data_IF_944907482761
#
_entry.id   IF_944907482761
#
_cell.length_a   1.000
_cell.length_b   1.000
_cell.length_c   1.000
_cell.angle_alpha   90.00
_cell.angle_beta   90.00
_cell.angle_gamma   90.00
#
_symmetry.space_group_name_H-M   'P 1'
#
loop_
_entity.id
_entity.type
_entity.pdbx_description
1 polymer ?
#
# COMPACT_ATOMS: atom_id res chain seq x y z
N UNK A 1 -71.56 38.92 22.34
CA UNK A 1 -70.66 39.44 21.18
C UNK A 1 -69.47 40.60 21.78
N UNK A 2 -68.63 41.05 21.52
CA UNK A 2 -67.53 41.80 22.21
C UNK A 2 -68.35 43.45 21.62
N UNK A 3 -68.48 43.30 20.26
CA UNK A 3 -69.05 44.64 19.86
C UNK A 3 -70.66 44.78 20.42
N UNK A 4 -71.22 43.80 20.37
CA UNK A 4 -73.00 44.04 20.69
C UNK A 4 -73.53 43.32 22.09
N UNK A 5 -73.59 43.98 23.22
CA UNK A 5 -73.92 43.53 24.51
C UNK A 5 -75.38 42.60 24.07
N UNK A 6 -74.83 41.65 24.73
CA UNK A 6 -76.20 40.78 25.04
C UNK A 6 -76.38 39.89 23.97
N UNK A 7 -75.59 40.13 22.76
CA UNK A 7 -76.00 38.90 21.65
C UNK A 7 -75.30 37.88 21.39
N UNK A 8 -75.37 37.14 21.30
CA UNK A 8 -74.81 35.38 20.95
C UNK A 8 -73.90 35.41 20.02
N UNK A 9 -72.87 35.02 20.07
CA UNK A 9 -72.11 34.78 18.61
C UNK A 9 -72.41 32.97 18.07
N UNK A 10 -73.38 33.06 17.06
CA UNK A 10 -73.83 32.53 16.02
C UNK A 10 -73.35 31.85 14.89
N UNK A 11 -72.64 32.89 14.04
CA UNK A 11 -71.86 33.09 13.07
C UNK A 11 -70.09 32.83 13.48
N UNK A 12 -69.60 32.48 12.38
CA UNK A 12 -68.30 32.46 11.34
C UNK A 12 -68.15 33.42 10.95
N UNK A 13 -67.10 34.27 10.84
CA UNK A 13 -66.55 35.22 9.79
C UNK A 13 -65.05 34.69 9.06
N UNK A 14 -65.86 34.12 7.80
CA UNK A 14 -64.54 33.39 6.94
C UNK A 14 -63.20 34.07 6.39
N UNK A 15 -63.81 35.19 6.43
CA UNK A 15 -62.74 36.85 6.35
C UNK A 15 -61.81 36.90 7.43
N UNK A 16 -62.15 37.24 8.32
CA UNK A 16 -61.50 37.48 9.82
C UNK A 16 -61.05 36.23 10.90
N UNK A 17 -61.46 35.00 10.04
CA UNK A 17 -61.41 34.07 11.07
C UNK A 17 -62.02 34.08 12.68
N UNK A 18 -63.17 34.57 13.27
CA UNK A 18 -63.32 35.01 13.92
C UNK A 18 -64.87 34.36 14.08
N UNK A 19 -65.65 34.28 15.21
CA UNK A 19 -67.15 34.01 15.82
C UNK A 19 -67.53 35.54 16.17
N UNK A 20 -68.92 35.74 15.65
CA UNK A 20 -69.30 36.98 15.46
C UNK A 20 -70.97 36.80 16.08
N UNK A 21 -71.87 38.15 16.07
CA UNK A 21 -73.43 37.90 16.09
C UNK A 21 -73.78 38.24 14.86
N UNK A 22 -74.93 37.88 14.53
CA UNK A 22 -75.94 38.45 13.40
C UNK A 22 -76.04 39.91 13.04
N UNK A 23 -75.35 40.61 14.16
CA UNK A 23 -75.63 42.63 13.63
C UNK A 23 -74.38 42.76 13.16
N UNK A 24 -73.28 41.76 13.21
CA UNK A 24 -71.75 42.10 12.96
C UNK A 24 -71.41 42.44 11.14
N UNK A 25 -72.02 41.46 10.76
CA UNK A 25 -72.23 41.54 8.86
C UNK A 25 -73.24 42.01 8.43
N UNK A 26 -74.39 42.36 9.47
CA UNK A 26 -75.33 43.26 8.82
C UNK A 26 -74.96 44.92 9.01
N UNK A 27 -74.51 45.02 10.20
CA UNK A 27 -75.17 46.23 10.27
C UNK A 27 -73.16 47.11 11.06
N UNK A 28 -72.31 46.08 11.17
CA UNK A 28 -71.18 46.19 12.44
C UNK A 28 -69.77 46.32 11.30
N UNK A 29 -68.40 45.83 12.13
CA UNK A 29 -67.19 46.01 11.57
C UNK A 29 -67.05 44.80 10.40
N UNK A 30 -67.88 43.87 10.14
CA UNK A 30 -67.87 42.39 9.76
C UNK A 30 -68.90 42.64 8.14
N UNK A 31 -69.15 43.63 7.84
CA UNK A 31 -70.30 44.01 6.98
C UNK A 31 -69.42 44.27 5.64
N UNK A 32 -70.00 43.01 4.56
CA UNK A 32 -69.61 42.52 3.57
C UNK A 32 -68.61 41.35 3.58
N UNK A 33 -68.54 40.61 4.51
CA UNK A 33 -67.39 39.66 4.50
C UNK A 33 -68.44 38.63 4.63
N UNK A 34 -67.82 37.50 3.69
CA UNK A 34 -68.44 36.00 4.67
C UNK A 34 -68.96 35.27 5.42
N UNK A 35 -69.94 35.52 5.68
CA UNK A 35 -70.19 34.29 7.35
C UNK A 35 -70.98 33.52 7.04
N UNK A 36 -70.40 32.46 7.87
CA UNK A 36 -71.48 31.04 7.80
C UNK A 36 -71.81 30.79 9.12
N UNK A 37 -72.96 30.27 9.70
CA UNK A 37 -73.71 29.39 10.77
C UNK A 37 -72.45 28.79 11.72
N UNK A 38 -71.90 28.66 12.52
CA UNK A 38 -71.07 28.59 13.34
C UNK A 38 -71.02 26.89 13.53
N UNK A 39 -72.72 26.17 13.63
CA UNK A 39 -72.05 25.12 13.50
C UNK A 39 -71.40 24.10 12.10
N UNK A 40 -71.73 24.89 11.23
CA UNK A 40 -71.74 24.40 9.73
C UNK A 40 -70.02 25.12 9.77
N UNK A 41 -69.41 26.00 10.25
CA UNK A 41 -68.25 26.07 10.27
C UNK A 41 -67.28 25.29 11.02
N UNK A 42 -67.29 25.01 12.33
CA UNK A 42 -67.04 23.89 12.79
C UNK A 42 -67.56 22.44 12.53
N UNK A 43 -68.43 21.80 11.63
CA UNK A 43 -68.18 20.91 10.85
C UNK A 43 -67.13 20.78 9.56
N UNK A 44 -66.93 21.92 9.28
CA UNK A 44 -65.95 22.01 7.99
C UNK A 44 -64.18 21.98 8.63
N UNK A 45 -64.88 22.76 9.73
CA UNK A 45 -63.07 22.76 10.56
C UNK A 45 -62.71 21.71 10.90
N UNK A 46 -63.99 20.74 11.36
CA UNK A 46 -63.55 18.99 12.09
C UNK A 46 -62.86 18.28 10.77
N UNK A 47 -64.00 18.28 9.47
CA UNK A 47 -63.53 17.44 8.63
C UNK A 47 -62.13 18.24 8.22
N UNK A 48 -61.54 19.51 8.38
CA UNK A 48 -59.93 19.60 7.70
C UNK A 48 -58.87 19.36 8.67
N UNK A 49 -59.31 19.42 10.45
CA UNK A 49 -58.06 19.24 10.86
C UNK A 49 -58.41 17.58 11.19
N UNK A 50 -59.27 16.71 11.02
CA UNK A 50 -58.89 15.34 10.23
C UNK A 50 -57.90 15.12 9.44
N UNK A 51 -58.16 15.43 8.30
CA UNK A 51 -57.34 15.18 6.99
C UNK A 51 -56.08 16.15 7.79
N UNK A 52 -55.73 17.10 8.18
CA UNK A 52 -54.35 17.33 8.63
C UNK A 52 -53.74 16.55 9.40
N UNK A 53 -54.52 15.53 10.55
CA UNK A 53 -53.81 15.29 11.37
C UNK A 53 -53.30 13.79 10.37
N UNK A 54 -53.94 13.10 9.27
CA UNK A 54 -54.03 12.07 8.69
C UNK A 54 -52.63 12.28 7.97
N UNK A 55 -52.42 13.62 7.01
CA UNK A 55 -51.34 13.93 6.58
C UNK A 55 -49.56 14.67 7.60
N UNK A 56 -50.30 14.92 8.43
CA UNK A 56 -49.35 15.29 9.84
C UNK A 56 -48.53 13.45 10.20
N UNK A 57 -49.77 12.56 10.49
CA UNK A 57 -48.62 11.18 10.87
C UNK A 57 -48.23 10.65 9.63
N UNK A 58 -48.76 10.78 8.39
CA UNK A 58 -47.97 9.97 6.75
C UNK A 58 -46.29 10.45 6.99
N UNK A 59 -46.29 11.71 7.47
CA UNK A 59 -45.33 12.50 7.24
C UNK A 59 -44.38 12.21 8.05
N UNK A 60 -44.80 11.43 9.62
CA UNK A 60 -44.03 11.61 10.73
C UNK A 60 -43.46 9.83 10.61
N UNK A 61 -43.97 9.40 10.32
CA UNK A 61 -43.94 7.93 9.61
C UNK A 61 -42.60 8.17 8.05
N UNK A 62 -43.09 8.83 7.44
CA UNK A 62 -42.13 9.04 6.09
C UNK A 62 -40.75 9.50 6.77
N UNK A 63 -40.39 10.33 7.69
CA UNK A 63 -39.27 10.95 8.56
C UNK A 63 -38.44 10.12 9.66
N UNK A 64 -39.75 8.98 10.18
CA UNK A 64 -39.07 7.84 10.82
C UNK A 64 -38.33 7.25 9.55
N UNK A 65 -38.91 6.60 8.46
CA UNK A 65 -37.68 5.94 7.61
C UNK A 65 -36.71 6.57 6.74
N UNK A 66 -36.49 7.83 6.86
CA UNK A 66 -35.72 8.96 6.13
C UNK A 66 -34.48 8.53 7.19
N UNK A 67 -34.90 8.90 8.94
CA UNK A 67 -33.92 8.84 9.90
C UNK A 67 -33.15 7.33 9.97
N UNK A 68 -33.94 5.79 9.71
CA UNK A 68 -33.28 5.11 9.73
C UNK A 68 -32.60 4.62 8.27
N UNK A 69 -33.06 5.37 7.30
CA UNK A 69 -31.89 5.19 6.28
C UNK A 69 -30.70 6.14 6.02
N UNK A 70 -30.69 7.39 6.65
CA UNK A 70 -29.77 7.71 7.23
C UNK A 70 -28.95 7.10 8.61
N UNK A 71 -29.06 7.07 9.08
CA UNK A 71 -28.90 6.33 10.16
C UNK A 71 -27.79 4.90 9.86
N UNK A 72 -28.72 4.06 8.87
CA UNK A 72 -28.05 2.84 8.21
C UNK A 72 -26.71 3.34 7.44
N UNK A 73 -27.11 4.25 6.59
CA UNK A 73 -26.32 4.99 5.74
C UNK A 73 -24.97 5.02 6.41
N UNK A 74 -25.06 6.08 7.66
CA UNK A 74 -23.65 6.25 8.09
C UNK A 74 -22.76 5.48 8.91
N UNK A 75 -23.84 4.26 9.47
CA UNK A 75 -22.92 2.88 9.77
C UNK A 75 -22.46 2.38 8.61
N UNK A 76 -23.00 2.28 7.33
CA UNK A 76 -22.34 1.55 6.94
C UNK A 76 -21.10 2.53 5.97
N UNK A 77 -20.64 3.46 5.79
CA UNK A 77 -19.82 4.67 5.59
C UNK A 77 -18.80 4.11 6.47
N UNK A 78 -19.05 4.17 7.69
CA UNK A 78 -18.33 3.76 8.99
C UNK A 78 -17.58 2.00 8.91
N UNK A 79 -18.51 1.15 8.53
CA UNK A 79 -17.97 -0.59 8.12
C UNK A 79 -16.94 -0.34 7.08
N UNK A 80 -17.58 0.41 6.05
CA UNK A 80 -16.63 0.49 4.46
C UNK A 80 -15.31 1.01 5.19
N UNK A 81 -14.88 2.03 5.41
CA UNK A 81 -13.99 2.97 5.75
C UNK A 81 -13.15 2.07 6.63
N UNK A 82 -13.60 1.22 7.97
CA UNK A 82 -12.69 0.69 8.47
C UNK A 82 -12.35 -0.88 7.88
N UNK A 83 -13.31 -1.58 6.79
CA UNK A 83 -12.82 -2.41 5.92
C UNK A 83 -11.71 -1.88 4.99
N UNK A 84 -11.92 -1.06 4.35
CA UNK A 84 -10.84 -0.64 3.43
C UNK A 84 -9.67 -0.57 4.03
N UNK A 85 -9.06 0.49 5.45
CA UNK A 85 -8.48 0.37 5.95
C UNK A 85 -7.42 -0.95 6.54
N UNK A 86 -8.33 -1.50 7.05
CA UNK A 86 -7.88 -3.24 7.04
C UNK A 86 -6.76 -3.84 5.71
N UNK A 87 -7.99 -3.77 4.54
CA UNK A 87 -7.51 -4.50 3.50
C UNK A 87 -5.89 -3.16 2.92
N UNK A 88 -6.08 -2.14 3.51
CA UNK A 88 -4.99 -1.31 2.74
C UNK A 88 -3.67 -1.73 3.55
N UNK A 89 -4.08 -1.78 5.19
CA UNK A 89 -3.10 -2.61 6.28
C UNK A 89 -2.65 -3.61 5.68
N UNK A 90 -3.38 -4.61 5.26
CA UNK A 90 -2.77 -6.21 4.86
C UNK A 90 -1.66 -6.21 3.43
N UNK A 91 -2.35 -5.13 2.61
CA UNK A 91 -1.89 -4.67 1.36
C UNK A 91 -0.60 -4.29 1.83
N UNK A 92 0.10 -3.41 2.42
CA UNK A 92 1.09 -2.96 2.90
C UNK A 92 2.01 -4.12 3.53
N UNK A 93 1.77 -5.14 4.55
CA UNK A 93 1.90 -5.88 5.22
C UNK A 93 2.60 -6.90 4.37
N UNK A 94 1.99 -7.18 2.91
CA UNK A 94 2.15 -8.15 1.97
C UNK A 94 3.47 -7.48 1.34
N UNK A 95 3.44 -5.97 0.94
CA UNK A 95 4.75 -5.47 0.41
C UNK A 95 5.71 -5.48 1.61
N UNK A 96 5.30 -5.21 2.43
CA UNK A 96 6.99 -5.28 3.90
C UNK A 96 7.18 -7.06 3.67
N UNK A 97 6.67 -7.86 3.66
CA UNK A 97 7.26 -9.46 3.54
C UNK A 97 7.99 -9.61 2.29
N UNK A 98 7.44 -8.66 1.12
CA UNK A 98 8.37 -9.17 0.01
C UNK A 98 10.13 -8.48 0.01
N UNK A 99 9.56 -7.07 0.35
CA UNK A 99 11.02 -6.97 0.53
C UNK A 99 12.03 -7.48 2.02
N UNK A 100 11.23 -8.29 2.94
CA UNK A 100 12.49 -8.52 3.63
C UNK A 100 12.84 -10.45 2.90
N UNK A 101 12.10 -10.73 2.36
CA UNK A 101 12.33 -11.50 1.49
C UNK A 101 13.54 -11.68 0.29
N UNK A 102 13.29 -10.48 -0.51
CA UNK A 102 14.37 -10.06 -1.29
C UNK A 102 16.05 -9.51 -0.57
N UNK A 103 15.42 -8.62 0.97
CA UNK A 103 17.21 -8.61 1.91
C UNK A 103 17.54 -10.06 1.97
N UNK A 104 16.43 -11.04 2.31
CA UNK A 104 17.13 -12.27 2.90
C UNK A 104 17.55 -13.03 1.39
N UNK A 105 17.19 -12.89 0.43
CA UNK A 105 18.15 -13.64 -0.97
C UNK A 105 19.07 -12.55 -0.87
N UNK A 106 19.34 -11.09 -1.09
CA UNK A 106 20.38 -10.26 -1.23
C UNK A 106 21.55 -10.76 -0.27
N UNK A 107 21.30 -10.93 0.66
CA UNK A 107 22.24 -11.32 1.83
C UNK A 107 22.51 -12.58 1.59
N UNK A 108 21.79 -13.79 1.06
CA UNK A 108 22.49 -15.24 0.70
C UNK A 108 23.57 -15.64 -0.33
N UNK A 109 22.77 -14.79 -1.46
CA UNK A 109 23.79 -14.72 -2.64
C UNK A 109 25.21 -13.86 -2.18
N UNK A 110 25.20 -12.94 -1.23
CA UNK A 110 26.60 -12.50 -0.57
C UNK A 110 27.58 -13.48 0.15
N UNK A 111 26.59 -14.32 1.03
CA UNK A 111 27.28 -15.20 1.14
C UNK A 111 27.68 -16.71 0.78
N UNK A 112 26.66 -16.78 -0.36
CA UNK A 112 27.05 -17.89 -1.09
C UNK A 112 28.59 -17.45 -2.23
N UNK A 113 28.25 -16.68 -2.68
CA UNK A 113 30.00 -15.97 -3.51
C UNK A 113 30.96 -15.01 -2.78
N UNK A 114 30.56 -15.30 -0.86
CA UNK A 114 32.05 -15.35 -0.27
C UNK A 114 32.15 -16.45 0.05
N UNK A 115 31.79 -17.41 -0.06
CA UNK A 115 31.96 -18.82 0.16
C UNK A 115 32.97 -19.14 -0.73
N UNK A 116 32.16 -19.13 -1.91
CA UNK A 116 33.03 -19.71 -3.29
C UNK A 116 34.44 -19.32 -3.48
N UNK A 117 34.47 -17.92 -2.89
CA UNK A 117 35.46 -17.03 -3.29
C UNK A 117 36.56 -17.61 -2.55
N UNK A 118 35.91 -17.81 -1.13
CA UNK A 118 37.30 -18.27 0.16
C UNK A 118 37.99 -19.78 -0.48
N UNK A 119 36.82 -20.87 -0.84
CA UNK A 119 37.15 -21.95 -1.15
C UNK A 119 38.05 -21.94 -2.53
N UNK A 120 38.51 -21.09 -3.37
CA UNK A 120 38.78 -20.94 -4.18
C UNK A 120 40.75 -20.50 -4.07
N UNK A 121 40.30 -19.70 -3.11
CA UNK A 121 41.88 -19.06 -2.25
C UNK A 121 42.47 -20.09 -1.48
N UNK A 122 41.48 -20.49 -0.66
CA UNK A 122 41.83 -22.01 -0.04
C UNK A 122 42.67 -23.04 -0.87
N UNK A 123 42.51 -23.15 -2.14
CA UNK A 123 42.74 -24.40 -3.20
C UNK A 123 44.23 -23.40 -3.68
N UNK A 124 43.85 -22.28 -3.68
CA UNK A 124 45.19 -21.46 -4.54
C UNK A 124 46.35 -21.61 -3.08
N UNK A 125 45.75 -21.31 -1.87
CA UNK A 125 47.26 -21.35 -0.79
C UNK A 125 47.76 -22.92 -0.51
N UNK A 126 47.19 -23.51 -0.72
CA UNK A 126 47.17 -25.00 -0.35
C UNK A 126 48.35 -25.15 -1.42
N UNK A 127 48.09 -24.83 -3.07
CA UNK A 127 49.00 -25.27 -4.42
C UNK A 127 50.18 -24.62 -3.63
N UNK A 128 49.87 -23.04 -3.39
CA UNK A 128 51.55 -22.27 -2.81
C UNK A 128 52.44 -22.69 -1.77
N UNK A 129 51.46 -23.61 -0.91
CA UNK A 129 52.04 -24.37 0.30
C UNK A 129 53.37 -25.41 -0.47
N UNK A 130 52.37 -26.45 -1.16
CA UNK A 130 52.96 -27.37 -1.87
C UNK A 130 53.94 -27.02 -2.59
N UNK A 131 53.72 -25.96 -3.74
CA UNK A 131 55.23 -25.35 -4.29
C UNK A 131 56.02 -25.17 -3.37
N UNK A 132 56.24 -24.38 -2.62
CA UNK A 132 57.31 -23.80 -1.78
C UNK A 132 57.73 -25.23 -1.03
N UNK A 133 57.13 -26.09 -0.17
CA UNK A 133 57.87 -26.91 0.38
C UNK A 133 58.82 -27.48 -0.76
N UNK A 134 58.43 -27.29 -1.89
CA UNK A 134 59.22 -28.69 -3.30
C UNK A 134 60.44 -26.98 -3.42
N UNK A 135 60.23 -26.21 -3.12
CA UNK A 135 61.31 -25.26 -3.98
C UNK A 135 62.39 -25.53 -2.18
N UNK A 136 61.60 -25.63 -1.17
CA UNK A 136 62.83 -25.59 0.29
C UNK A 136 63.30 -26.93 -0.03
N UNK A 137 62.17 -28.18 -0.60
CA UNK A 137 63.18 -29.55 -0.89
C UNK A 137 64.63 -29.87 -1.85
N UNK A 138 64.16 -28.85 -3.21
CA UNK A 138 65.61 -28.64 -3.97
C UNK A 138 66.25 -28.08 -3.61
N UNK A 139 66.40 -26.70 -2.60
CA UNK A 139 66.97 -25.57 -1.96
C UNK A 139 67.89 -26.45 -1.16
N UNK A 140 67.38 -27.45 -0.39
CA UNK A 140 68.04 -28.26 0.88
C UNK A 140 68.80 -29.06 -0.26
N UNK A 141 68.74 -29.68 -1.07
CA UNK A 141 69.41 -31.06 -1.64
C UNK A 141 70.45 -30.31 -2.19
N UNK A 142 70.49 -28.93 -2.88
CA UNK A 142 71.38 -28.40 -3.90
C UNK A 142 72.64 -27.89 -2.69
N UNK A 143 71.83 -27.53 -1.44
CA UNK A 143 72.69 -27.13 -0.57
C UNK A 143 73.73 -28.41 -0.21
N UNK A 144 73.32 -29.80 -0.17
CA UNK A 144 73.92 -30.43 -0.11
C UNK A 144 75.22 -30.95 -0.85
N UNK A 145 75.16 -31.45 -2.33
CA UNK A 145 75.43 -31.26 -3.09
C UNK A 145 76.86 -30.78 -3.09
N UNK A 146 76.30 -29.39 -2.82
CA UNK A 146 77.63 -28.40 -3.01
C UNK A 146 78.94 -28.49 -1.81
N UNK A 147 78.39 -29.23 -1.06
CA UNK A 147 79.29 -29.60 -0.16
C UNK A 147 80.09 -30.82 -0.04
N UNK A 148 79.99 -31.91 -1.46
CA UNK A 148 80.24 -32.81 -1.82
C UNK A 148 81.55 -32.63 -2.16
N UNK A 149 82.51 -33.81 -1.72
CA UNK A 149 83.94 -33.48 -2.25
C UNK A 149 84.29 -34.10 -3.59
N UNK A 150 83.74 -34.67 -3.51
CA UNK A 150 83.69 -35.68 -4.57
C UNK A 150 83.51 -35.08 -6.25
N UNK A 151 84.26 -34.74 -7.05
CA UNK A 151 83.80 -34.01 -8.46
C UNK A 151 82.84 -34.84 -9.29
N UNK A 152 82.78 -36.31 -9.02
CA UNK A 152 81.58 -36.94 -10.30
C UNK A 152 80.91 -37.08 -9.59
N UNK A 153 80.99 -37.62 -8.79
CA UNK A 153 79.45 -37.58 -7.75
C UNK A 153 78.31 -36.00 -7.43
N UNK A 154 79.26 -34.99 -7.48
CA UNK A 154 78.63 -33.70 -7.41
C UNK A 154 77.94 -33.65 -8.64
N UNK A 155 78.74 -33.95 -9.92
CA UNK A 155 77.98 -33.17 -11.10
C UNK A 155 76.66 -34.55 -11.80
N UNK A 156 76.74 -35.71 -11.43
CA UNK A 156 75.84 -36.65 -11.03
C UNK A 156 74.50 -36.31 -10.61
N UNK A 157 74.46 -36.14 -9.45
CA UNK A 157 73.45 -35.58 -8.56
C UNK A 157 73.26 -34.30 -9.04
N UNK A 158 74.04 -33.16 -8.99
CA UNK A 158 73.64 -32.24 -9.52
C UNK A 158 72.26 -32.08 -11.06
N UNK A 159 73.27 -32.94 -11.50
CA UNK A 159 72.47 -33.03 -13.38
C UNK A 159 71.24 -34.25 -13.22
N UNK A 160 70.76 -34.79 -12.20
CA UNK A 160 69.55 -35.23 -12.00
C UNK A 160 68.68 -33.99 -11.33
N UNK A 161 69.46 -33.62 -9.84
CA UNK A 161 68.59 -32.42 -9.81
C UNK A 161 67.80 -31.54 -10.58
N UNK A 162 68.81 -31.09 -11.50
CA UNK A 162 68.63 -30.20 -12.56
C UNK A 162 67.11 -30.38 -13.56
N UNK A 163 67.37 -31.72 -14.11
CA UNK A 163 66.36 -32.10 -14.93
C UNK A 163 65.34 -32.37 -13.86
N UNK A 164 65.03 -32.77 -12.51
CA UNK A 164 63.95 -32.46 -11.81
C UNK A 164 63.12 -31.43 -11.89
N UNK A 165 64.26 -30.20 -11.61
CA UNK A 165 63.93 -28.74 -11.58
C UNK A 165 62.93 -28.13 -13.16
N UNK A 166 63.59 -28.44 -14.17
CA UNK A 166 63.46 -28.41 -15.63
C UNK A 166 61.96 -28.99 -15.59
N UNK A 167 61.91 -30.54 -15.25
CA UNK A 167 60.68 -30.70 -15.22
C UNK A 167 58.96 -30.18 -14.01
N UNK A 168 59.93 -30.19 -13.42
CA UNK A 168 58.83 -28.87 -12.66
C UNK A 168 58.17 -27.72 -12.73
N UNK A 169 57.48 -27.52 -14.20
CA UNK A 169 57.14 -26.77 -15.36
C UNK A 169 56.46 -25.38 -14.25
N UNK A 170 55.78 -26.35 -13.21
CA UNK A 170 54.66 -25.40 -12.21
C UNK A 170 54.97 -24.75 -11.27
N UNK A 171 56.10 -24.17 -11.32
CA UNK A 171 56.42 -23.15 -10.17
C UNK A 171 56.52 -21.93 -10.57
N UNK A 172 56.07 -21.18 -11.34
CA UNK A 172 56.11 -19.88 -11.68
C UNK A 172 54.60 -19.50 -12.16
N UNK A 173 53.61 -20.37 -11.82
CA UNK A 173 52.17 -19.65 -11.83
C UNK A 173 52.17 -18.43 -10.29
N UNK A 174 52.68 -17.17 -11.18
CA UNK A 174 52.44 -15.82 -9.83
C UNK A 174 50.42 -15.81 -9.82
N UNK A 175 50.09 -15.85 -8.49
CA UNK A 175 48.65 -15.90 -8.55
C UNK A 175 48.40 -14.71 -8.25
N UNK A 176 47.22 -14.00 -8.54
CA UNK A 176 46.49 -12.47 -8.19
C UNK A 176 45.36 -12.42 -7.67
N UNK A 177 44.74 -12.79 -6.57
CA UNK A 177 43.34 -12.47 -6.22
C UNK A 177 42.80 -11.04 -6.50
N UNK A 178 41.77 -11.70 -7.19
CA UNK A 178 41.12 -10.35 -7.62
C UNK A 178 40.02 -10.26 -6.19
N UNK A 179 39.96 -9.27 -5.75
CA UNK A 179 39.34 -8.74 -4.54
C UNK A 179 37.96 -8.61 -4.89
N UNK A 180 36.85 -9.61 -4.17
CA UNK A 180 35.62 -9.95 -4.23
C UNK A 180 34.73 -8.04 -3.83
N UNK A 181 33.76 -8.30 -4.77
CA UNK A 181 33.19 -7.02 -4.24
C UNK A 181 31.86 -6.81 -4.56
N UNK A 182 30.92 -6.38 -3.57
CA UNK A 182 29.49 -6.38 -3.59
C UNK A 182 28.91 -5.11 -4.12
N UNK A 183 30.08 -4.05 -4.72
CA UNK A 183 29.05 -2.61 -4.70
C UNK A 183 28.35 -2.39 -5.59
N UNK A 184 28.06 -3.47 -7.21
CA UNK A 184 26.98 -3.24 -7.75
C UNK A 184 25.29 -3.68 -7.15
N UNK A 185 25.99 -4.64 -6.80
CA UNK A 185 24.62 -5.23 -5.45
C UNK A 185 24.28 -4.18 -4.71
N UNK A 186 24.84 -3.55 -3.88
CA UNK A 186 24.30 -2.21 -2.87
C UNK A 186 24.33 -0.90 -4.01
N UNK A 187 24.46 -0.77 -5.11
CA UNK A 187 24.29 0.06 -6.18
C UNK A 187 22.82 -0.21 -6.40
N UNK A 188 22.47 -1.02 -6.92
CA UNK A 188 21.16 -1.56 -7.04
C UNK A 188 20.61 -1.19 -6.20
N UNK A 189 20.42 -1.89 -5.07
CA UNK A 189 19.54 -1.15 -3.90
C UNK A 189 18.96 0.23 -4.36
N UNK A 190 20.11 0.74 -3.76
CA UNK A 190 20.40 2.32 -3.89
C UNK A 190 19.86 2.77 -5.02
N UNK A 191 19.37 2.73 -6.06
CA UNK A 191 19.07 2.98 -7.38
C UNK A 191 17.11 2.52 -6.87
N UNK A 192 17.29 1.28 -6.82
CA UNK A 192 15.42 0.70 -6.28
C UNK A 192 14.93 1.85 -5.28
N UNK A 193 15.83 2.30 -3.89
CA UNK A 193 15.30 3.18 -2.96
C UNK A 193 14.87 4.26 -3.74
N UNK A 194 15.91 4.97 -4.53
CA UNK A 194 16.08 6.47 -4.82
C UNK A 194 14.43 6.40 -5.89
N UNK A 195 14.27 5.14 -6.65
CA UNK A 195 12.88 5.21 -7.46
C UNK A 195 11.76 4.88 -6.75
N UNK A 196 11.32 4.64 -5.08
CA UNK A 196 10.33 4.60 -4.69
C UNK A 196 9.99 5.80 -3.98
N UNK A 197 11.33 6.39 -3.52
CA UNK A 197 11.54 7.93 -2.43
C UNK A 197 11.00 9.10 -3.28
N UNK A 198 11.01 8.33 -5.14
CA UNK A 198 10.45 9.86 -6.56
C UNK A 198 8.81 9.66 -6.18
N UNK A 199 8.75 8.43 -6.23
CA UNK A 199 7.64 8.01 -6.22
C UNK A 199 6.33 8.48 -4.58
N UNK A 200 6.90 8.22 -4.09
CA UNK A 200 6.31 8.73 -2.72
C UNK A 200 6.72 10.13 -1.88
N UNK A 201 7.79 10.97 -2.58
CA UNK A 201 7.56 12.25 -2.76
C UNK A 201 6.36 13.10 -2.82
N UNK A 202 5.66 12.88 -4.34
CA UNK A 202 4.25 13.68 -3.98
C UNK A 202 3.48 12.95 -2.88
N UNK A 203 2.65 14.41 -2.40
CA UNK A 203 1.74 13.88 -1.75
C UNK A 203 0.65 12.83 -2.08
N UNK A 204 0.05 12.04 -0.98
CA UNK A 204 -0.86 10.73 -1.31
C UNK A 204 -1.87 11.36 -2.43
N UNK A 205 -2.54 12.17 -1.72
CA UNK A 205 -3.66 12.57 -2.85
C UNK A 205 -4.06 13.03 -4.12
N UNK A 206 -2.53 13.98 -4.66
CA UNK A 206 -2.06 14.22 -5.43
C UNK A 206 -1.65 12.98 -6.75
N UNK A 207 -1.33 11.75 -5.84
CA UNK A 207 -0.80 10.49 -6.73
C UNK A 207 -2.28 9.69 -7.04
N UNK A 208 -3.06 10.03 -5.96
CA UNK A 208 -4.45 9.57 -6.28
C UNK A 208 -5.50 10.49 -7.10
N UNK A 209 -5.34 11.06 -7.57
CA UNK A 209 -5.97 12.21 -8.56
C UNK A 209 -5.39 11.48 -9.76
N UNK A 210 -3.94 11.74 -10.29
CA UNK A 210 -3.53 11.33 -11.21
C UNK A 210 -4.09 9.72 -11.99
N UNK A 211 -4.43 9.23 -10.69
CA UNK A 211 -4.66 7.72 -11.49
C UNK A 211 -6.19 8.06 -11.61
N UNK A 212 -6.69 7.13 -12.31
CA UNK A 212 -8.07 6.73 -12.85
C UNK A 212 -9.75 6.60 -10.97
N UNK A 213 -8.78 6.92 -10.38
CA UNK A 213 -9.86 6.21 -8.96
C UNK A 213 -10.71 7.81 -8.55
N UNK A 214 -10.71 8.80 -9.43
CA UNK A 214 -11.30 10.32 -9.02
C UNK A 214 -13.09 9.83 -9.28
N UNK A 215 -13.50 8.37 -9.93
CA UNK A 215 -15.00 8.41 -9.19
C UNK A 215 -14.95 7.18 -8.30
N UNK A 216 -15.90 7.79 -7.04
CA UNK A 216 -15.99 7.05 -6.19
C UNK A 216 -17.65 6.64 -6.54
N UNK A 217 -17.84 5.80 -7.59
CA UNK A 217 -18.82 5.09 -8.45
C UNK A 217 -18.40 3.74 -8.06
N UNK A 218 -18.71 2.24 -7.56
CA UNK A 218 -18.21 0.99 -6.99
C UNK A 218 -18.26 0.11 -7.92
N UNK A 219 -18.80 0.39 -8.96
CA UNK A 219 -19.53 -0.25 -10.23
C UNK A 219 -18.54 -0.73 -11.38
N UNK A 220 -17.46 0.40 -11.78
CA UNK A 220 -15.92 0.18 -12.53
C UNK A 220 -15.40 -1.02 -12.23
N UNK A 221 -15.80 -2.11 -12.37
CA UNK A 221 -14.55 -3.61 -12.93
C UNK A 221 -13.72 -2.79 -14.09
N UNK A 222 -12.67 -1.85 -13.75
CA UNK A 222 -11.25 -1.81 -14.50
C UNK A 222 -10.29 -1.81 -14.04
N UNK A 223 -9.45 -2.95 -15.04
CA UNK A 223 -8.52 -3.45 -14.10
C UNK A 223 -6.82 -2.04 -13.73
N UNK A 224 -6.75 -2.15 -12.45
CA UNK A 224 -5.83 -0.77 -12.41
C UNK A 224 -4.55 -0.95 -12.95
N UNK A 225 -4.70 0.35 -14.12
CA UNK A 225 -3.62 0.69 -15.21
C UNK A 225 -2.09 0.19 -14.77
N UNK A 226 -1.14 -0.43 -15.10
CA UNK A 226 0.16 -1.05 -15.22
C UNK A 226 1.11 0.10 -14.93
N UNK A 227 1.11 0.54 -13.65
CA UNK A 227 2.13 1.78 -13.02
C UNK A 227 3.14 0.87 -12.71
N UNK A 228 3.13 -0.51 -12.45
CA UNK A 228 4.83 -1.30 -12.47
C UNK A 228 4.53 -2.17 -14.50
N UNK A 229 4.57 -1.37 -15.52
CA UNK A 229 5.60 -2.41 -16.02
C UNK A 229 6.72 -3.39 -15.25
N UNK A 230 5.78 -4.01 -14.39
CA UNK A 230 7.06 -5.32 -13.89
C UNK A 230 6.65 -6.25 -15.21
N UNK A 231 8.14 -6.81 -15.70
CA UNK A 231 8.43 -7.85 -16.22
C UNK A 231 7.44 -8.88 -16.11
N UNK A 232 7.56 -9.16 -17.64
CA UNK A 232 5.99 -10.01 -17.71
C UNK A 232 6.53 -11.19 -17.09
N UNK A 233 5.48 -12.46 -16.49
CA UNK A 233 5.99 -13.47 -15.98
C UNK A 233 6.80 -14.16 -16.78
N UNK A 234 6.98 -14.32 -18.20
CA UNK A 234 7.96 -14.98 -18.67
C UNK A 234 9.34 -14.09 -18.24
N UNK A 235 9.61 -12.97 -18.21
CA UNK A 235 10.95 -12.28 -17.72
C UNK A 235 11.39 -13.19 -16.15
N UNK A 236 10.79 -13.44 -15.22
CA UNK A 236 10.97 -13.73 -13.80
C UNK A 236 11.79 -14.92 -14.04
N UNK A 237 11.60 -16.00 -14.92
CA UNK A 237 12.04 -17.10 -15.21
C UNK A 237 13.67 -17.02 -15.94
N UNK A 238 13.87 -15.72 -16.27
CA UNK A 238 15.15 -15.69 -17.10
C UNK A 238 15.88 -14.97 -15.76
N UNK A 239 15.71 -14.54 -14.44
CA UNK A 239 16.53 -13.80 -13.62
C UNK A 239 16.94 -15.12 -12.63
N UNK A 240 16.41 -16.47 -12.81
CA UNK A 240 16.56 -17.57 -11.48
C UNK A 240 17.38 -18.63 -12.30
N UNK A 241 17.72 -18.57 -13.53
CA UNK A 241 19.04 -19.56 -14.05
C UNK A 241 20.20 -19.07 -14.07
#
# INVERSE_FOLDING_TARGET
CGMHAGRPLELFCEDCGCCVCALCPALGAHRGHRACLLPQAVRRTQELMELHLMNLEEKKEQEAGNRRNIEQAVNDVKAHADKMKRQLSEKITELQLLLREEESLAKNLIDEKTQQALGAHDQHLRSCQEQLAALETFTHRIRQIQQDSDPINLLEKYTEIEKEIKESRHLLEEWHPIPLSFEHLLNHYKHFIRILQSILQKPLEARLKEDVFSSLNPTAKKEPGTMLKTMTPIDRLLFLK
#
